data_IF_982724739760
#
_entry.id   IF_982724739760
#
_cell.length_a   1.000
_cell.length_b   1.000
_cell.length_c   1.000
_cell.angle_alpha   90.00
_cell.angle_beta   90.00
_cell.angle_gamma   90.00
#
_symmetry.space_group_name_H-M   'P 1'
#
loop_
_entity.id
_entity.type
_entity.pdbx_description
1 polymer ?
#
# COMPACT_ATOMS: atom_id res chain seq x y z
N UNK A 1 -24.82 -19.63 -85.55
CA UNK A 1 -24.64 -17.85 -85.56
C UNK A 1 -25.33 -17.34 -84.41
N UNK A 2 -24.21 -16.70 -83.51
CA UNK A 2 -24.63 -15.51 -82.77
C UNK A 2 -26.31 -15.54 -81.49
N UNK A 3 -25.34 -15.34 -80.06
CA UNK A 3 -26.62 -15.04 -79.35
C UNK A 3 -27.85 -15.13 -78.34
N UNK A 4 -28.19 -15.38 -77.52
CA UNK A 4 -28.08 -15.18 -75.85
C UNK A 4 -29.14 -15.38 -75.82
N UNK A 5 -29.47 -15.83 -74.11
CA UNK A 5 -30.48 -15.29 -73.08
C UNK A 5 -30.11 -16.10 -71.83
N UNK A 6 -29.52 -15.48 -70.81
CA UNK A 6 -29.69 -15.44 -69.33
C UNK A 6 -30.14 -16.85 -68.70
N UNK A 7 -29.45 -17.37 -67.95
CA UNK A 7 -30.10 -18.16 -66.95
C UNK A 7 -29.42 -17.51 -65.62
N UNK A 8 -30.17 -17.47 -64.59
CA UNK A 8 -29.70 -16.81 -63.28
C UNK A 8 -29.67 -18.21 -62.24
N UNK A 9 -28.56 -18.81 -62.06
CA UNK A 9 -28.36 -19.82 -60.99
C UNK A 9 -28.33 -19.30 -59.57
N UNK A 10 -29.44 -19.37 -58.51
CA UNK A 10 -28.94 -19.24 -57.27
C UNK A 10 -27.71 -20.15 -56.87
N UNK A 11 -26.79 -19.88 -56.14
CA UNK A 11 -25.54 -20.13 -55.77
C UNK A 11 -26.02 -19.78 -54.57
N UNK A 12 -26.55 -20.94 -53.13
CA UNK A 12 -26.59 -20.79 -52.00
C UNK A 12 -25.25 -20.83 -51.51
N UNK A 13 -24.44 -19.54 -51.16
CA UNK A 13 -23.26 -19.76 -50.52
C UNK A 13 -23.47 -19.99 -48.95
N UNK A 14 -23.20 -20.85 -48.18
CA UNK A 14 -22.95 -21.52 -46.99
C UNK A 14 -21.56 -20.59 -46.64
N UNK A 15 -21.94 -19.29 -46.06
CA UNK A 15 -20.83 -18.58 -45.14
C UNK A 15 -20.75 -19.45 -44.07
N UNK A 16 -19.87 -20.45 -43.95
CA UNK A 16 -18.84 -20.30 -42.60
C UNK A 16 -18.56 -19.16 -42.13
N UNK A 17 -19.55 -19.08 -41.05
CA UNK A 17 -19.19 -17.89 -39.62
C UNK A 17 -17.79 -18.61 -38.92
N UNK A 18 -16.69 -18.13 -39.63
CA UNK A 18 -15.59 -18.10 -38.50
C UNK A 18 -15.42 -17.31 -37.37
N UNK A 19 -16.22 -17.33 -37.24
CA UNK A 19 -16.16 -16.63 -35.03
C UNK A 19 -15.01 -17.71 -34.74
N UNK A 20 -13.89 -16.44 -34.56
CA UNK A 20 -12.15 -17.59 -33.54
C UNK A 20 -13.24 -17.92 -32.56
N UNK A 21 -13.05 -19.16 -32.42
CA UNK A 21 -13.23 -19.27 -31.29
C UNK A 21 -12.42 -18.92 -30.35
N UNK A 22 -12.81 -17.99 -29.50
CA UNK A 22 -12.78 -17.91 -27.87
C UNK A 22 -11.72 -18.61 -27.30
N UNK A 23 -10.42 -18.70 -27.44
CA UNK A 23 -9.75 -19.27 -26.48
C UNK A 23 -10.21 -18.87 -25.41
N UNK A 24 -10.73 -19.64 -24.00
CA UNK A 24 -10.88 -19.62 -23.01
C UNK A 24 -9.48 -19.62 -22.06
N UNK A 25 -8.70 -18.90 -22.46
CA UNK A 25 -7.36 -18.65 -21.99
C UNK A 25 -7.65 -18.93 -20.19
N UNK A 26 -7.73 -20.21 -19.75
CA UNK A 26 -7.49 -20.53 -18.42
C UNK A 26 -6.26 -19.79 -17.59
N UNK A 27 -6.82 -18.80 -16.71
CA UNK A 27 -6.06 -17.72 -15.85
C UNK A 27 -4.78 -18.56 -15.47
N UNK A 28 -3.33 -17.92 -15.92
CA UNK A 28 -2.58 -18.24 -15.00
C UNK A 28 -2.50 -18.09 -13.50
N UNK A 29 -2.89 -18.48 -12.51
CA UNK A 29 -2.74 -18.81 -11.24
C UNK A 29 -1.44 -17.86 -11.04
N UNK A 30 -0.54 -17.97 -11.79
CA UNK A 30 1.06 -17.19 -11.36
C UNK A 30 1.08 -15.62 -11.53
N UNK A 31 1.12 -15.33 -10.07
CA UNK A 31 1.23 -13.94 -10.09
C UNK A 31 2.65 -13.05 -9.47
N UNK A 32 3.63 -13.82 -8.86
CA UNK A 32 5.09 -13.94 -9.27
C UNK A 32 5.73 -14.77 -10.42
N UNK A 33 6.87 -14.14 -10.77
CA UNK A 33 8.03 -15.14 -11.80
C UNK A 33 9.18 -14.66 -11.57
N UNK A 34 10.46 -16.17 -11.89
CA UNK A 34 11.63 -15.16 -11.77
C UNK A 34 11.77 -15.78 -13.64
N UNK A 35 12.59 -14.66 -13.91
CA UNK A 35 12.56 -14.23 -15.34
C UNK A 35 14.09 -14.34 -15.60
N UNK A 36 14.34 -15.30 -16.93
CA UNK A 36 16.00 -15.00 -16.71
C UNK A 36 16.19 -14.65 -18.49
N UNK A 37 17.24 -13.77 -18.79
CA UNK A 37 17.69 -13.62 -19.81
C UNK A 37 19.22 -13.72 -19.90
N UNK A 38 20.33 -13.75 -21.10
CA UNK A 38 21.45 -13.72 -21.61
C UNK A 38 22.19 -13.40 -20.32
N UNK A 39 22.17 -12.10 -19.58
CA UNK A 39 22.86 -12.21 -18.07
C UNK A 39 21.97 -11.18 -17.20
N UNK A 40 20.61 -11.23 -17.09
CA UNK A 40 20.10 -10.85 -16.35
C UNK A 40 18.97 -11.49 -15.59
N UNK A 41 18.73 -11.61 -14.22
CA UNK A 41 17.69 -12.31 -13.83
C UNK A 41 17.01 -11.00 -13.04
N UNK A 42 15.76 -11.67 -13.39
CA UNK A 42 14.45 -10.88 -12.76
C UNK A 42 13.45 -11.73 -12.00
N UNK A 43 13.10 -10.44 -11.07
CA UNK A 43 11.91 -10.95 -10.14
C UNK A 43 10.62 -10.13 -11.32
N UNK A 44 9.60 -10.72 -11.32
CA UNK A 44 8.48 -10.07 -12.05
C UNK A 44 7.45 -10.41 -11.56
N UNK A 45 6.22 -9.55 -11.24
CA UNK A 45 4.86 -9.02 -11.27
C UNK A 45 4.01 -8.68 -12.43
N UNK A 46 2.86 -9.63 -12.62
CA UNK A 46 1.72 -9.37 -13.44
C UNK A 46 0.86 -8.21 -12.92
N UNK A 47 0.74 -7.29 -13.85
CA UNK A 47 -0.90 -6.86 -13.83
C UNK A 47 -1.68 -7.25 -15.04
N UNK A 48 -3.34 -7.61 -14.62
CA UNK A 48 -3.98 -8.21 -15.04
C UNK A 48 -4.94 -7.68 -15.35
N UNK A 49 -5.58 -7.28 -16.92
CA UNK A 49 -7.08 -7.09 -16.84
C UNK A 49 -8.11 -7.87 -16.91
N UNK A 50 -8.85 -7.12 -16.62
CA UNK A 50 -10.21 -8.44 -16.32
C UNK A 50 -11.27 -7.34 -16.77
N UNK A 51 -12.49 -8.52 -18.06
CA UNK A 51 -13.42 -7.44 -18.44
C UNK A 51 -14.61 -8.88 -18.15
N UNK A 52 -15.71 -8.06 -18.87
CA UNK A 52 -17.18 -8.17 -18.49
C UNK A 52 -18.42 -7.47 -19.23
N UNK A 53 -19.18 -7.87 -20.03
CA UNK A 53 -19.96 -6.82 -20.56
C UNK A 53 -21.06 -6.36 -19.99
N UNK A 54 -20.90 -4.80 -20.29
CA UNK A 54 -21.60 -3.68 -19.83
C UNK A 54 -20.71 -3.30 -17.89
N UNK A 55 -19.57 -3.74 -17.68
CA UNK A 55 -18.80 -2.43 -16.49
C UNK A 55 -17.64 -2.37 -16.89
N UNK A 56 -17.35 -1.42 -16.24
CA UNK A 56 -16.35 -1.01 -16.41
C UNK A 56 -14.77 -2.41 -16.69
N UNK A 57 -13.69 -2.24 -17.57
CA UNK A 57 -12.03 -2.63 -17.41
C UNK A 57 -11.55 -2.67 -15.90
N UNK A 58 -11.63 -3.63 -15.57
CA UNK A 58 -10.77 -3.97 -14.15
C UNK A 58 -8.92 -4.47 -13.78
N UNK A 59 -7.89 -4.00 -13.55
CA UNK A 59 -6.84 -3.99 -13.49
C UNK A 59 -6.72 -4.20 -12.36
N UNK A 60 -6.43 -5.64 -11.97
CA UNK A 60 -5.53 -6.01 -10.74
C UNK A 60 -4.12 -5.78 -11.43
N UNK A 61 -3.52 -4.70 -10.41
CA UNK A 61 -2.23 -4.14 -10.80
C UNK A 61 -1.16 -4.80 -9.36
N UNK A 62 -0.44 -4.65 -9.47
CA UNK A 62 0.61 -5.80 -8.94
C UNK A 62 2.04 -5.02 -8.84
N UNK A 63 2.37 -4.55 -7.03
CA UNK A 63 2.72 -3.62 -6.73
C UNK A 63 3.87 -4.32 -5.71
N UNK A 64 5.04 -4.03 -6.04
CA UNK A 64 6.30 -4.58 -4.61
C UNK A 64 6.57 -3.24 -3.44
N UNK A 65 6.67 -3.90 -2.42
CA UNK A 65 7.01 -2.62 -1.79
C UNK A 65 8.50 -1.70 -2.34
N UNK A 66 9.05 -2.66 -2.35
CA UNK A 66 10.29 -1.77 -3.26
C UNK A 66 10.67 -2.80 -4.44
N UNK A 67 11.46 -1.81 -5.48
CA UNK A 67 11.88 -2.22 -6.41
C UNK A 67 12.82 -1.01 -7.55
N UNK A 68 13.28 -1.47 -8.74
CA UNK A 68 13.99 -1.11 -9.36
C UNK A 68 12.99 0.43 -9.66
N UNK A 69 13.22 1.83 -10.15
CA UNK A 69 12.41 2.55 -10.41
C UNK A 69 11.98 2.68 -11.72
N UNK A 70 12.43 1.89 -12.78
CA UNK A 70 12.08 1.95 -13.89
C UNK A 70 10.64 0.74 -13.61
N UNK A 71 10.59 0.51 -12.44
CA UNK A 71 9.20 -0.71 -12.21
C UNK A 71 8.02 0.50 -11.75
N UNK A 72 8.19 1.10 -10.91
CA UNK A 72 7.23 2.13 -10.81
C UNK A 72 7.28 3.05 -11.78
N UNK A 73 7.98 3.70 -12.30
CA UNK A 73 7.77 4.54 -13.78
C UNK A 73 6.51 3.52 -14.66
N UNK A 74 6.84 2.38 -14.82
CA UNK A 74 5.85 1.32 -15.79
C UNK A 74 4.79 1.20 -15.14
N UNK A 75 4.34 1.31 -13.71
CA UNK A 75 3.15 0.94 -13.13
C UNK A 75 2.85 2.24 -13.61
N UNK A 76 3.17 3.80 -12.66
CA UNK A 76 2.59 4.82 -13.13
C UNK A 76 1.66 4.94 -14.38
N UNK A 77 2.60 4.73 -15.26
CA UNK A 77 2.17 4.33 -16.53
C UNK A 77 1.02 3.83 -16.89
N UNK A 78 0.82 2.59 -16.49
CA UNK A 78 -0.56 1.80 -16.58
C UNK A 78 -1.72 2.55 -15.76
N UNK A 79 -1.41 2.75 -14.69
CA UNK A 79 -2.06 3.38 -13.35
C UNK A 79 -2.69 4.94 -14.09
N UNK A 80 -2.06 6.03 -14.63
CA UNK A 80 -2.39 7.07 -15.23
C UNK A 80 -3.79 6.99 -16.33
N UNK A 81 -3.10 5.58 -16.74
CA UNK A 81 -4.79 5.18 -17.70
C UNK A 81 -5.71 4.98 -17.21
N UNK A 82 -6.68 5.22 -16.10
CA UNK A 82 -7.42 4.47 -15.13
C UNK A 82 -8.23 5.68 -14.61
N UNK A 83 -9.51 5.87 -14.87
CA UNK A 83 -10.22 6.66 -14.53
C UNK A 83 -9.97 6.69 -12.60
N UNK A 84 -10.12 5.16 -12.33
CA UNK A 84 -10.10 5.17 -10.65
C UNK A 84 -9.09 4.02 -10.57
N UNK A 85 -8.13 4.48 -9.50
CA UNK A 85 -7.19 3.30 -8.81
C UNK A 85 -7.68 3.20 -6.86
N UNK A 86 -7.81 1.70 -7.11
CA UNK A 86 -8.04 1.71 -5.42
C UNK A 86 -6.88 1.17 -5.37
N UNK A 87 -5.97 1.56 -3.95
CA UNK A 87 -4.84 1.13 -3.52
C UNK A 87 -4.80 0.70 -2.24
N UNK A 88 -4.39 -0.40 -2.31
CA UNK A 88 -3.57 -1.19 -0.43
C UNK A 88 -2.88 -0.51 0.59
N UNK A 89 -3.43 -0.37 1.42
CA UNK A 89 -2.52 1.03 2.94
C UNK A 89 -3.45 0.53 3.85
N UNK A 90 -3.02 0.18 4.96
CA UNK A 90 -3.80 0.18 6.36
C UNK A 90 -3.58 1.23 6.55
N UNK A 91 -4.83 2.14 7.07
CA UNK A 91 -4.85 3.52 7.35
C UNK A 91 -4.70 3.76 8.63
N UNK A 92 -4.26 4.61 8.93
CA UNK A 92 -4.57 5.17 10.91
C UNK A 92 -5.70 5.21 11.25
N UNK A 93 -6.07 4.98 12.38
CA UNK A 93 -7.48 4.66 13.05
C UNK A 93 -7.90 6.50 12.92
N UNK A 94 -9.43 6.31 12.55
CA UNK A 94 -10.16 8.24 12.29
C UNK A 94 -9.12 8.61 10.87
N UNK A 95 -8.66 8.19 10.28
CA UNK A 95 -8.29 8.58 8.76
C UNK A 95 -9.72 8.13 7.95
N UNK A 96 -10.54 7.35 8.26
CA UNK A 96 -11.76 7.15 7.02
C UNK A 96 -12.66 8.24 7.32
N UNK A 97 -13.39 8.50 6.57
CA UNK A 97 -14.66 9.64 6.51
C UNK A 97 -15.79 9.26 7.33
N UNK A 98 -15.73 10.00 9.01
CA UNK A 98 -16.44 9.92 9.53
C UNK A 98 -18.17 9.47 9.08
N UNK A 99 -18.20 8.21 9.77
CA UNK A 99 -19.68 7.37 9.47
C UNK A 99 -20.66 7.18 10.61
N UNK A 100 -21.77 6.41 10.07
CA UNK A 100 -22.67 5.65 11.52
C UNK A 100 -23.80 5.46 11.11
N UNK A 101 -24.61 4.38 11.68
CA UNK A 101 -26.05 4.43 11.35
C UNK A 101 -26.82 4.97 12.52
N UNK A 102 -26.40 4.97 13.71
CA UNK A 102 -26.93 5.45 15.27
C UNK A 102 -25.98 6.62 15.45
N UNK A 103 -26.92 7.54 16.32
CA UNK A 103 -26.27 8.96 16.62
C UNK A 103 -24.83 8.76 17.68
N UNK A 104 -25.03 7.83 18.39
CA UNK A 104 -24.00 7.05 19.43
C UNK A 104 -22.47 6.55 18.24
N UNK A 105 -22.81 5.90 17.25
CA UNK A 105 -21.62 5.34 16.37
C UNK A 105 -21.18 6.65 15.48
N UNK A 106 -21.85 7.62 15.08
CA UNK A 106 -21.58 9.15 14.32
C UNK A 106 -20.96 9.83 15.43
N UNK A 107 -21.01 10.12 16.46
CA UNK A 107 -20.46 10.98 17.73
C UNK A 107 -18.62 9.76 17.81
N UNK A 108 -18.96 9.04 18.17
CA UNK A 108 -17.38 7.67 17.94
C UNK A 108 -16.43 7.87 16.53
N UNK A 109 -17.55 7.67 15.92
CA UNK A 109 -16.61 7.85 14.38
C UNK A 109 -15.97 8.99 14.38
N UNK A 110 -16.87 10.37 14.39
CA UNK A 110 -16.66 12.01 14.27
C UNK A 110 -15.22 11.94 15.30
N UNK A 111 -15.34 11.85 16.41
CA UNK A 111 -13.93 11.57 17.56
C UNK A 111 -12.63 11.22 16.91
N UNK A 112 -12.98 9.67 16.56
CA UNK A 112 -11.86 9.28 15.67
C UNK A 112 -11.28 10.49 14.92
N UNK A 113 -11.81 10.64 13.93
CA UNK A 113 -11.06 11.59 13.04
C UNK A 113 -10.57 13.33 13.38
N UNK A 114 -11.04 13.92 14.57
CA UNK A 114 -11.08 14.41 14.63
C UNK A 114 -9.12 14.55 15.69
N UNK A 115 -9.10 13.51 16.79
CA UNK A 115 -8.22 13.09 17.03
C UNK A 115 -6.74 13.07 16.03
N UNK A 116 -7.24 11.76 14.76
CA UNK A 116 -6.54 11.91 13.92
C UNK A 116 -6.26 13.45 12.92
N UNK A 117 -7.13 13.80 12.47
CA UNK A 117 -6.72 15.08 11.77
C UNK A 117 -5.95 16.68 13.21
N UNK A 118 -6.49 16.27 14.35
CA UNK A 118 -5.31 17.10 14.85
C UNK A 118 -4.00 16.82 15.17
N UNK A 119 -3.96 15.25 15.24
CA UNK A 119 -2.85 14.60 15.16
C UNK A 119 -1.77 15.14 14.04
N UNK A 120 -2.62 14.84 13.56
CA UNK A 120 -1.44 15.05 11.08
C UNK A 120 -0.96 16.71 11.83
N UNK A 121 -2.21 17.78 12.10
CA UNK A 121 -2.04 19.00 11.58
C UNK A 121 -1.11 19.15 13.11
N UNK A 122 -1.05 19.18 14.41
CA UNK A 122 0.10 18.96 14.73
C UNK A 122 1.69 18.32 14.17
N UNK A 123 1.17 17.52 13.76
CA UNK A 123 2.90 17.22 12.46
C UNK A 123 3.17 17.29 11.69
N UNK A 124 2.58 18.41 11.06
CA UNK A 124 2.72 18.99 9.64
C UNK A 124 3.22 20.49 10.17
N UNK A 125 2.72 21.12 11.19
CA UNK A 125 2.67 22.51 11.59
C UNK A 125 4.38 22.24 12.03
N UNK A 126 4.86 21.07 12.86
CA UNK A 126 5.85 21.41 13.63
C UNK A 126 7.06 20.81 12.17
N UNK A 127 7.03 19.89 11.56
CA UNK A 127 7.40 19.62 10.04
C UNK A 127 7.65 21.21 9.19
N UNK A 128 7.18 21.74 9.10
CA UNK A 128 7.01 23.07 8.41
C UNK A 128 7.13 24.01 8.95
N UNK A 129 7.24 24.27 10.18
CA UNK A 129 7.75 25.42 11.46
C UNK A 129 6.58 26.30 11.24
N UNK A 130 5.38 26.11 10.47
CA UNK A 130 4.08 27.13 10.38
C UNK A 130 2.82 26.52 10.83
N UNK A 131 1.64 27.75 11.55
CA UNK A 131 0.72 27.95 12.57
C UNK A 131 -0.38 27.69 11.21
N UNK A 132 -0.73 26.49 10.89
CA UNK A 132 -2.07 26.47 9.86
C UNK A 132 -2.89 27.39 9.93
N UNK A 133 -3.26 28.38 8.82
CA UNK A 133 -4.66 28.97 9.11
C UNK A 133 -6.28 28.49 8.65
N UNK A 134 -6.12 27.37 8.34
CA UNK A 134 -7.05 27.03 7.48
C UNK A 134 -6.72 25.25 7.49
N UNK A 135 -8.04 24.56 7.29
CA UNK A 135 -8.10 23.08 7.19
C UNK A 135 -6.80 22.87 5.50
N UNK A 136 -7.00 23.33 4.79
CA UNK A 136 -6.37 23.25 3.55
C UNK A 136 -4.85 23.62 3.41
N UNK A 137 -4.59 23.80 4.50
CA UNK A 137 -2.80 24.39 4.94
C UNK A 137 -2.71 22.92 5.59
N UNK A 138 -3.29 22.21 6.05
CA UNK A 138 -3.13 21.05 7.46
C UNK A 138 -3.21 19.63 5.94
N UNK A 139 -3.99 19.82 4.75
CA UNK A 139 -3.80 18.95 3.68
C UNK A 139 -3.06 19.19 3.25
N UNK A 140 -2.17 20.13 2.85
CA UNK A 140 -1.39 20.68 2.07
C UNK A 140 -0.11 20.22 2.86
N UNK A 141 0.12 20.03 3.79
CA UNK A 141 1.30 20.33 4.96
C UNK A 141 1.44 18.89 5.46
N UNK A 142 0.53 18.00 5.11
CA UNK A 142 0.39 16.88 5.51
C UNK A 142 1.29 15.95 4.82
N UNK A 143 1.69 16.65 2.92
CA UNK A 143 2.04 15.62 2.01
C UNK A 143 3.65 15.63 2.69
N UNK A 144 4.08 16.65 3.36
CA UNK A 144 5.73 16.79 4.15
C UNK A 144 5.51 15.54 4.79
N UNK A 145 4.65 14.55 5.45
CA UNK A 145 4.96 13.67 6.40
C UNK A 145 4.62 12.51 5.50
N UNK A 146 3.84 12.09 4.54
CA UNK A 146 3.75 11.20 3.83
C UNK A 146 2.61 11.17 2.69
N UNK A 147 2.95 11.02 1.45
CA UNK A 147 2.20 11.48 0.06
C UNK A 147 0.35 10.83 0.39
N UNK A 148 0.33 10.14 1.18
CA UNK A 148 -1.30 9.11 1.10
C UNK A 148 -1.86 10.40 2.34
N UNK A 149 -1.23 11.02 3.05
CA UNK A 149 -1.83 11.81 3.98
C UNK A 149 -2.43 12.64 3.49
N UNK A 150 -2.40 13.31 2.58
CA UNK A 150 -3.49 14.90 1.98
C UNK A 150 -4.77 14.07 2.15
N UNK A 151 -4.85 13.29 1.24
CA UNK A 151 -6.14 12.95 0.54
C UNK A 151 -6.83 11.97 2.33
N UNK A 152 -6.48 11.62 2.72
CA UNK A 152 -7.13 11.13 4.35
C UNK A 152 -7.17 11.82 4.69
N UNK A 153 -6.58 13.19 5.16
CA UNK A 153 -6.95 14.15 6.13
C UNK A 153 -7.91 14.80 5.76
N UNK A 154 -8.15 15.03 4.57
CA UNK A 154 -9.20 16.00 3.35
C UNK A 154 -10.39 15.39 4.13
N UNK A 155 -10.19 13.80 3.37
CA UNK A 155 -11.42 12.85 3.95
C UNK A 155 -12.33 12.52 5.12
N UNK A 156 -10.95 12.37 6.20
CA UNK A 156 -11.67 12.76 7.99
C UNK A 156 -11.85 14.42 8.34
N UNK A 157 -11.69 15.40 7.88
CA UNK A 157 -12.00 16.63 8.36
C UNK A 157 -13.99 17.05 8.15
N UNK A 158 -14.37 16.21 8.22
CA UNK A 158 -15.64 16.21 8.06
C UNK A 158 -16.37 15.46 9.21
N UNK A 159 -17.32 15.92 9.94
CA UNK A 159 -18.19 15.19 10.76
C UNK A 159 -18.82 14.24 10.17
N UNK A 160 -19.49 12.84 11.23
CA UNK A 160 -20.25 12.01 10.73
C UNK A 160 -21.60 12.54 9.69
N UNK A 161 -22.06 13.99 10.05
CA UNK A 161 -23.26 14.90 9.69
C UNK A 161 -23.15 15.20 8.53
N UNK A 162 -21.57 15.22 7.95
CA UNK A 162 -21.82 16.45 6.48
C UNK A 162 -21.34 17.74 6.38
N UNK A 163 -20.24 17.78 7.58
CA UNK A 163 -19.92 19.27 7.85
C UNK A 163 -18.62 19.30 8.04
N UNK A 164 -17.84 20.50 7.77
CA UNK A 164 -16.33 20.49 7.51
C UNK A 164 -16.22 20.59 9.21
N UNK A 165 -14.79 20.25 9.95
CA UNK A 165 -14.34 20.73 11.09
C UNK A 165 -14.27 22.19 10.60
N UNK A 166 -14.38 22.83 12.17
CA UNK A 166 -13.71 24.49 12.58
C UNK A 166 -12.44 24.08 13.00
N UNK A 167 -11.38 24.94 12.37
CA UNK A 167 -9.94 25.25 12.90
C UNK A 167 -10.43 26.49 13.81
N UNK A 168 -9.32 26.20 15.20
CA UNK A 168 -9.24 27.60 15.95
C UNK A 168 -8.20 27.58 16.48
N UNK A 169 -7.49 28.58 16.06
CA UNK A 169 -5.76 28.88 16.23
C UNK A 169 -5.53 29.84 17.76
N UNK A 170 -4.99 29.33 17.76
CA UNK A 170 -4.15 30.33 19.49
C UNK A 170 -3.24 30.64 19.28
N UNK A 171 -2.79 31.70 18.32
CA UNK A 171 -1.37 31.71 18.52
C UNK A 171 -0.16 32.05 20.00
N UNK A 172 -0.95 32.90 20.72
CA UNK A 172 -0.37 32.94 22.19
C UNK A 172 -0.03 31.59 22.89
N UNK A 173 -0.76 30.75 22.77
CA UNK A 173 -0.41 29.43 23.41
C UNK A 173 0.04 28.45 22.56
N UNK A 174 0.39 28.13 21.61
CA UNK A 174 1.05 27.83 20.13
C UNK A 174 0.29 26.76 20.12
N UNK A 175 -1.43 27.16 20.08
CA UNK A 175 -2.08 25.61 19.85
C UNK A 175 -3.14 25.65 18.78
N UNK A 176 -3.19 24.80 17.98
CA UNK A 176 -4.96 24.58 17.54
C UNK A 176 -5.83 23.59 17.88
N UNK A 177 -7.07 24.10 18.06
CA UNK A 177 -8.35 23.34 18.21
C UNK A 177 -8.73 22.60 16.95
N UNK A 178 -9.40 22.03 16.86
CA UNK A 178 -10.20 21.34 15.88
C UNK A 178 -11.64 20.97 16.26
N UNK A 179 -13.34 21.35 15.78
CA UNK A 179 -14.36 21.47 16.62
C UNK A 179 -15.40 20.76 15.16
N UNK A 180 -16.16 19.98 15.56
CA UNK A 180 -17.20 19.48 15.31
C UNK A 180 -18.41 20.20 16.40
N UNK A 181 -19.59 20.83 15.63
CA UNK A 181 -20.36 21.38 16.60
C UNK A 181 -22.15 19.90 16.67
N UNK A 182 -20.96 18.81 16.16
CA UNK A 182 -22.63 17.72 17.22
C UNK A 182 -23.61 17.92 16.09
N UNK A 183 -24.66 16.97 15.92
CA UNK A 183 -25.86 16.74 15.03
C UNK A 183 -26.25 17.90 14.36
N UNK A 184 -26.93 18.92 15.70
CA UNK A 184 -27.34 20.00 15.20
C UNK A 184 -26.76 20.96 14.93
N UNK A 185 -25.24 21.12 14.77
CA UNK A 185 -24.50 22.24 13.93
C UNK A 185 -24.37 23.34 14.52
N UNK A 186 -24.66 23.57 16.16
CA UNK A 186 -24.97 24.60 16.50
C UNK A 186 -23.82 24.35 18.13
N UNK A 187 -23.27 25.80 18.00
CA UNK A 187 -22.49 25.63 19.26
C UNK A 187 -22.99 25.29 20.91
N UNK A 188 -22.97 24.53 21.44
CA UNK A 188 -23.43 24.10 23.05
C UNK A 188 -24.16 22.77 22.79
N UNK A 189 -25.27 22.86 22.92
CA UNK A 189 -25.93 21.35 23.06
C UNK A 189 -25.57 19.97 24.13
N UNK A 190 -26.62 19.01 23.15
CA UNK A 190 -26.45 17.85 24.48
C UNK A 190 -26.57 16.04 24.01
N UNK A 191 -25.96 15.17 24.16
CA UNK A 191 -26.00 14.22 23.55
C UNK A 191 -25.16 14.29 22.50
N UNK A 192 -25.94 13.98 21.21
CA UNK A 192 -25.10 13.98 19.76
C UNK A 192 -24.55 15.34 19.22
N UNK A 193 -25.62 16.50 19.66
CA UNK A 193 -25.34 17.90 19.13
C UNK A 193 -24.52 18.15 20.25
N UNK A 194 -23.71 17.60 21.34
CA UNK A 194 -22.75 18.16 21.78
C UNK A 194 -21.32 18.42 21.11
N UNK A 195 -20.65 19.90 21.17
CA UNK A 195 -19.52 20.04 21.02
C UNK A 195 -18.75 19.21 21.28
N UNK A 196 -17.74 18.68 20.04
CA UNK A 196 -16.66 17.56 20.06
C UNK A 196 -15.20 18.67 19.70
N UNK A 197 -14.28 18.32 20.47
CA UNK A 197 -13.20 19.27 19.92
C UNK A 197 -11.73 18.46 20.24
N UNK A 198 -10.79 18.90 19.59
CA UNK A 198 -9.38 18.16 19.80
C UNK A 198 -8.77 19.34 19.86
N UNK A 199 -7.66 19.59 20.93
CA UNK A 199 -6.34 20.35 21.10
C UNK A 199 -5.26 20.07 20.78
N UNK A 200 -4.28 20.57 20.03
CA UNK A 200 -3.25 20.24 20.03
C UNK A 200 -2.56 21.88 20.41
N UNK A 201 -1.14 21.36 21.25
CA UNK A 201 0.15 22.73 21.28
C UNK A 201 1.04 22.31 19.87
N UNK A 202 1.49 23.41 19.89
CA UNK A 202 2.30 23.19 18.80
C UNK A 202 3.96 23.65 19.17
N UNK A 203 4.57 22.79 18.97
CA UNK A 203 6.06 22.82 19.18
C UNK A 203 7.23 23.53 17.80
N UNK A 204 6.92 24.98 17.77
CA UNK A 204 7.23 25.77 17.35
C UNK A 204 8.09 26.79 17.46
N UNK A 205 9.41 26.73 16.78
CA UNK A 205 10.03 28.12 17.13
C UNK A 205 9.43 29.28 16.80
N UNK A 206 9.47 30.52 17.40
CA UNK A 206 9.13 31.59 17.49
C UNK A 206 10.14 32.32 16.19
N UNK A 207 9.29 33.49 16.19
CA UNK A 207 10.04 34.86 15.25
C UNK A 207 11.33 35.22 15.96
N UNK A 208 11.50 35.18 17.24
CA UNK A 208 11.86 35.86 17.92
C UNK A 208 13.26 34.94 18.41
N UNK A 209 12.44 33.40 18.43
CA UNK A 209 13.77 32.54 18.91
C UNK A 209 14.90 32.16 17.61
N UNK A 210 13.87 31.94 16.29
CA UNK A 210 14.77 32.12 15.03
C UNK A 210 15.78 33.11 14.75
N UNK A 211 15.48 34.40 14.86
CA UNK A 211 16.49 35.62 14.90
C UNK A 211 17.00 35.84 16.04
N UNK A 212 17.22 35.10 17.41
CA UNK A 212 17.87 34.42 18.24
C UNK A 212 19.34 33.39 17.71
N UNK A 213 19.06 32.42 16.95
CA UNK A 213 19.42 31.62 16.65
C UNK A 213 20.46 32.21 15.09
N UNK A 214 19.41 33.00 14.48
CA UNK A 214 20.14 33.49 13.33
C UNK A 214 21.98 34.34 13.70
N UNK A 215 21.30 35.10 14.38
CA UNK A 215 22.21 36.33 15.71
C UNK A 215 23.41 35.09 15.82
N UNK A 216 23.22 34.34 16.51
CA UNK A 216 24.28 32.95 17.16
C UNK A 216 25.09 32.37 16.25
N UNK A 217 24.24 31.94 14.99
CA UNK A 217 25.22 31.84 14.29
C UNK A 217 26.16 32.29 13.52
N UNK A 218 25.43 33.28 12.83
CA UNK A 218 26.52 35.01 12.25
C UNK A 218 27.51 35.24 13.19
N UNK A 219 27.18 34.96 14.57
CA UNK A 219 28.49 35.04 15.94
C UNK A 219 29.97 34.28 15.82
N UNK A 220 29.70 33.08 15.68
CA UNK A 220 30.55 31.79 15.30
C UNK A 220 30.44 31.30 16.68
N UNK A 221 29.11 31.63 17.55
CA UNK A 221 28.98 30.54 18.52
C UNK A 221 28.34 29.60 18.31
N UNK A 222 28.58 28.47 18.15
CA UNK A 222 28.27 27.23 18.27
C UNK A 222 28.07 27.03 19.65
N UNK A 223 26.44 27.11 19.93
CA UNK A 223 26.10 26.34 21.62
C UNK A 223 26.31 25.35 21.48
N UNK A 224 27.83 25.06 22.44
CA UNK A 224 28.07 23.56 22.62
C UNK A 224 26.87 23.24 23.09
N UNK A 225 25.57 22.68 22.38
CA UNK A 225 24.42 22.51 23.32
C UNK A 225 24.81 20.71 23.08
N UNK A 226 24.64 20.39 24.21
CA UNK A 226 24.34 18.67 24.50
C UNK A 226 22.98 18.84 24.45
N UNK A 227 21.95 19.29 24.09
CA UNK A 227 20.69 19.39 23.46
C UNK A 227 20.67 19.76 21.61
N UNK A 228 21.79 19.96 21.14
CA UNK A 228 22.06 19.95 19.50
C UNK A 228 20.99 18.43 19.16
N UNK A 229 19.73 18.70 19.23
CA UNK A 229 18.88 17.82 18.80
C UNK A 229 19.69 16.69 18.10
N UNK A 230 20.14 15.48 18.51
CA UNK A 230 19.85 14.55 17.35
C UNK A 230 18.90 14.89 16.65
N UNK A 231 18.58 15.35 15.39
CA UNK A 231 18.05 15.20 14.56
C UNK A 231 17.61 13.73 14.61
N UNK A 232 16.49 13.52 15.34
CA UNK A 232 16.12 11.91 15.32
C UNK A 232 15.58 11.71 13.79
N UNK A 233 16.37 11.00 12.76
CA UNK A 233 16.83 11.14 11.91
C UNK A 233 15.18 10.37 11.93
N UNK A 234 14.41 10.93 11.46
CA UNK A 234 12.89 10.39 11.64
C UNK A 234 12.52 9.24 11.13
N UNK A 235 12.83 8.06 11.56
CA UNK A 235 13.80 6.96 10.94
C UNK A 235 12.60 6.12 9.76
N UNK A 236 13.49 6.18 8.83
CA UNK A 236 12.89 5.57 7.71
C UNK A 236 12.25 4.27 7.96
N UNK A 237 11.00 4.51 7.79
CA UNK A 237 10.38 2.81 7.74
C UNK A 237 11.11 1.47 7.29
N UNK A 238 11.05 0.42 7.84
CA UNK A 238 12.27 -0.67 7.62
C UNK A 238 12.23 -0.92 6.27
N UNK A 239 10.97 -0.54 5.38
CA UNK A 239 11.02 -0.70 4.06
C UNK A 239 11.75 0.12 2.96
N UNK A 240 11.85 0.93 3.41
CA UNK A 240 12.55 2.10 2.75
C UNK A 240 14.08 2.19 2.70
N UNK A 241 14.77 2.06 4.34
CA UNK A 241 16.12 1.79 4.76
C UNK A 241 16.63 0.26 3.80
N UNK A 242 15.66 -0.70 3.72
CA UNK A 242 16.04 -2.00 3.07
C UNK A 242 15.81 -1.64 1.58
N UNK A 243 15.10 -0.68 0.85
CA UNK A 243 15.48 0.16 -0.63
C UNK A 243 17.04 0.60 -0.78
N UNK A 244 16.99 1.53 0.14
CA UNK A 244 18.21 2.22 -0.10
C UNK A 244 19.06 1.20 0.82
N UNK A 245 19.79 0.26 1.38
CA UNK A 245 20.13 -0.55 1.32
C UNK A 245 20.80 -1.11 -0.02
N UNK A 246 19.87 -1.60 -1.09
CA UNK A 246 19.77 -2.78 -1.51
C UNK A 246 19.95 -1.89 -3.41
N UNK A 247 19.95 -0.38 -3.00
CA UNK A 247 19.64 0.23 -4.40
C UNK A 247 18.56 0.38 -5.60
N UNK A 248 17.24 0.11 -4.54
CA UNK A 248 16.27 -0.02 -4.83
C UNK A 248 15.45 1.44 -4.56
N UNK A 249 14.44 1.76 -5.20
CA UNK A 249 13.52 2.62 -4.35
C UNK A 249 12.34 2.23 -3.84
N UNK A 250 11.40 2.93 -3.28
CA UNK A 250 10.26 2.51 -2.15
C UNK A 250 9.08 2.90 -2.77
N UNK A 251 7.98 2.17 -2.53
CA UNK A 251 6.82 2.11 -3.64
C UNK A 251 5.91 3.87 -3.20
N UNK A 252 6.37 4.08 -1.80
CA UNK A 252 5.38 5.35 -0.99
C UNK A 252 6.11 6.32 -1.71
N UNK A 253 7.57 6.57 -1.79
CA UNK A 253 8.07 7.64 -2.55
C UNK A 253 7.62 7.74 -3.90
N UNK A 254 7.60 6.73 -4.82
CA UNK A 254 7.63 6.54 -6.14
C UNK A 254 6.42 6.49 -7.05
N UNK A 255 4.98 6.00 -6.41
CA UNK A 255 3.90 6.61 -7.15
C UNK A 255 2.94 7.76 -6.71
N UNK A 256 2.26 8.28 -7.13
CA UNK A 256 1.94 9.29 -7.34
C UNK A 256 0.23 9.08 -5.87
N UNK A 257 0.94 8.58 -4.54
CA UNK A 257 -0.82 8.19 -3.81
C UNK A 257 -1.39 9.62 -3.61
N UNK A 258 -0.97 10.71 -3.74
CA UNK A 258 -2.21 12.33 -3.65
C UNK A 258 -2.76 12.33 -4.76
N UNK A 259 -2.71 11.55 -5.74
CA UNK A 259 -3.31 11.82 -6.88
C UNK A 259 -5.16 11.63 -7.02
N UNK A 260 -5.86 12.63 -7.66
CA UNK A 260 -7.61 12.93 -6.95
C UNK A 260 -8.05 11.85 -7.42
N UNK A 261 -8.04 11.12 -7.95
CA UNK A 261 -8.48 9.71 -8.42
C UNK A 261 -8.12 8.55 -7.80
N UNK A 262 -7.34 8.81 -6.97
CA UNK A 262 -6.51 7.39 -6.04
C UNK A 262 -7.59 7.18 -4.72
N UNK A 263 -7.61 6.29 -4.51
CA UNK A 263 -8.66 6.15 -3.43
C UNK A 263 -8.03 4.73 -2.41
N UNK A 264 -7.75 5.22 -0.93
CA UNK A 264 -7.52 3.79 -0.09
C UNK A 264 -8.62 3.03 0.07
N UNK A 265 -8.31 1.72 -0.50
CA UNK A 265 -9.61 0.51 -0.47
C UNK A 265 -9.25 -0.38 0.64
N UNK A 266 -9.03 0.05 1.89
CA UNK A 266 -8.19 -0.82 2.89
C UNK A 266 -8.58 -0.60 4.20
N UNK A 267 -8.63 -1.74 5.54
CA UNK A 267 -8.73 -1.07 6.79
C UNK A 267 -8.14 -0.03 7.25
N UNK A 268 -8.46 0.67 8.31
CA UNK A 268 -7.63 1.09 9.13
C UNK A 268 -6.87 0.12 10.16
N UNK A 269 -5.69 0.32 10.77
CA UNK A 269 -5.33 -0.40 11.76
C UNK A 269 -6.04 -1.12 13.07
N UNK A 270 -7.25 0.13 13.65
CA UNK A 270 -8.50 -0.04 14.49
C UNK A 270 -9.11 -1.62 14.00
N UNK A 271 -9.47 -1.44 12.98
CA UNK A 271 -10.18 -2.56 12.15
C UNK A 271 -9.21 -3.67 12.09
N UNK A 272 -8.22 -3.84 11.61
CA UNK A 272 -7.61 -4.83 11.71
C UNK A 272 -7.30 -5.14 13.16
N UNK A 273 -6.86 -4.67 13.95
CA UNK A 273 -6.98 -5.63 15.57
C UNK A 273 -7.78 -5.70 15.74
N UNK A 274 -9.34 -4.62 15.90
CA UNK A 274 -10.56 -5.58 16.28
C UNK A 274 -10.83 -6.70 15.28
N UNK A 275 -10.51 -7.02 14.22
CA UNK A 275 -11.02 -8.51 13.57
C UNK A 275 -9.90 -9.30 13.97
N UNK A 276 -8.79 -9.06 14.39
CA UNK A 276 -8.19 -10.11 14.97
C UNK A 276 -8.71 -10.61 16.81
N UNK A 277 -8.83 -9.62 17.07
CA UNK A 277 -9.73 -10.10 18.36
C UNK A 277 -11.14 -10.82 18.29
N UNK A 278 -11.60 -10.26 17.51
CA UNK A 278 -13.22 -11.23 16.92
C UNK A 278 -12.61 -12.58 16.57
N UNK A 279 -11.45 -12.59 16.39
CA UNK A 279 -10.86 -13.60 15.98
C UNK A 279 -10.38 -14.68 16.49
N UNK A 280 -9.76 -14.25 18.27
CA UNK A 280 -9.09 -14.92 18.89
C UNK A 280 -7.81 -14.43 18.73
N UNK A 281 -7.19 -13.87 17.96
CA UNK A 281 -5.98 -13.75 17.68
C UNK A 281 -5.54 -12.75 18.67
N UNK A 282 -4.34 -12.87 19.02
CA UNK A 282 -3.48 -11.68 19.96
C UNK A 282 -2.75 -10.18 18.63
N UNK A 283 -3.53 -9.04 19.21
CA UNK A 283 -3.16 -8.12 18.38
C UNK A 283 -1.68 -7.53 18.11
N UNK A 284 -0.77 -7.84 19.08
CA UNK A 284 0.54 -7.56 18.97
C UNK A 284 1.07 -8.64 18.29
N UNK A 285 0.56 -10.00 17.54
CA UNK A 285 1.16 -10.33 15.95
C UNK A 285 1.19 -9.10 15.18
N UNK A 286 0.90 -7.72 15.16
CA UNK A 286 0.92 -6.85 14.58
C UNK A 286 1.88 -6.09 14.12
N UNK A 287 2.58 -6.23 15.50
CA UNK A 287 4.32 -5.29 16.46
C UNK A 287 5.25 -6.63 15.49
N UNK A 288 4.88 -7.83 14.89
CA UNK A 288 5.92 -8.84 14.19
C UNK A 288 5.75 -8.04 12.92
N UNK A 289 4.87 -7.58 12.21
CA UNK A 289 4.44 -7.08 10.87
C UNK A 289 4.74 -5.80 10.42
N UNK A 290 4.76 -4.88 11.47
CA UNK A 290 4.69 -3.45 11.37
C UNK A 290 6.28 -2.93 11.84
N UNK A 291 6.78 -4.06 11.80
CA UNK A 291 8.26 -4.04 12.46
C UNK A 291 8.54 -3.33 13.70
N UNK A 292 7.80 -3.43 14.74
CA UNK A 292 8.65 -2.38 16.01
C UNK A 292 9.00 -4.03 17.04
N UNK A 293 9.45 -5.22 16.38
CA UNK A 293 9.92 -5.88 16.51
C UNK A 293 12.02 -5.91 17.14
N UNK A 294 12.48 -7.02 18.01
CA UNK A 294 13.69 -6.73 17.85
C UNK A 294 14.22 -7.58 16.70
N UNK A 295 13.68 -8.52 16.16
CA UNK A 295 14.13 -8.84 14.41
C UNK A 295 14.47 -7.71 13.86
N UNK A 296 13.18 -6.19 13.47
CA UNK A 296 13.38 -5.42 12.77
C UNK A 296 14.68 -4.67 12.81
N UNK A 297 14.99 -4.33 13.94
CA UNK A 297 16.00 -3.95 14.69
C UNK A 297 17.19 -4.33 14.47
N UNK A 298 17.79 -5.24 14.15
CA UNK A 298 18.34 -6.42 13.82
C UNK A 298 18.81 -6.51 12.25
N UNK A 299 17.92 -6.86 11.70
CA UNK A 299 17.34 -6.58 10.28
C UNK A 299 18.32 -5.16 9.68
N UNK A 300 17.55 -4.37 10.81
CA UNK A 300 17.95 -2.77 10.07
C UNK A 300 19.19 -2.86 10.16
N UNK A 301 19.96 -3.05 11.17
CA UNK A 301 21.19 -3.08 11.40
C UNK A 301 22.48 -4.20 10.67
N UNK A 302 22.03 -4.72 9.88
CA UNK A 302 22.62 -5.65 9.24
C UNK A 302 22.35 -4.64 7.43
N UNK A 303 21.35 -4.06 7.35
CA UNK A 303 21.13 -3.68 6.22
C UNK A 303 22.07 -2.15 6.00
N UNK A 304 21.97 -1.73 7.02
CA UNK A 304 23.60 -0.25 7.02
C UNK A 304 24.76 -0.88 6.93
N UNK A 305 24.83 -2.39 6.92
CA UNK A 305 26.25 -2.56 6.52
C UNK A 305 26.77 -3.58 5.26
N UNK A 306 25.57 -3.46 4.50
CA UNK A 306 25.55 -3.50 3.28
C UNK A 306 26.11 -2.70 2.22
N UNK A 307 25.30 -1.43 2.21
CA UNK A 307 26.08 -0.51 1.46
C UNK A 307 27.30 -0.07 1.69
N UNK A 308 27.92 -0.31 3.45
CA UNK A 308 29.31 -0.10 3.74
C UNK A 308 30.34 -1.21 3.60
N UNK A 309 29.79 -2.14 3.61
CA UNK A 309 30.86 -3.45 2.38
C UNK A 309 30.62 -3.47 1.24
N UNK A 310 29.78 -2.82 0.26
CA UNK A 310 29.96 -2.83 -1.23
C UNK A 310 31.08 -1.68 -1.50
N UNK A 311 31.03 -0.41 -0.45
CA UNK A 311 31.88 0.61 -0.90
C UNK A 311 32.77 0.29 -0.38
N UNK A 312 33.19 -1.06 0.50
CA UNK A 312 34.56 -1.46 0.67
C UNK A 312 34.82 -1.90 -0.23
N UNK A 313 34.75 -3.09 -0.79
CA UNK A 313 34.96 -4.31 -1.72
C UNK A 313 34.77 -4.10 -3.27
N UNK A 314 34.07 -2.77 -3.45
CA UNK A 314 34.52 -2.34 -5.08
C UNK A 314 32.56 -2.83 -5.62
N UNK A 315 31.53 -3.44 -4.60
CA UNK A 315 30.19 -3.44 -4.97
C UNK A 315 30.16 -5.32 -4.72
N UNK A 316 28.85 -5.73 -5.23
CA UNK A 316 28.36 -7.01 -5.35
C UNK A 316 27.01 -7.54 -4.29
N UNK A 317 27.32 -7.22 -2.71
CA UNK A 317 26.57 -7.35 -1.84
C UNK A 317 24.99 -7.48 -2.14
N UNK A 318 25.05 -5.92 -2.26
CA UNK A 318 23.77 -5.29 -2.62
C UNK A 318 23.15 -6.36 -3.48
N UNK A 319 23.41 -6.75 -4.90
CA UNK A 319 23.37 -7.59 -6.14
C UNK A 319 23.27 -9.21 -6.05
N UNK A 320 23.91 -9.93 -4.47
CA UNK A 320 24.07 -11.07 -3.70
C UNK A 320 22.82 -10.49 -3.22
N UNK A 321 22.44 -9.58 -2.67
CA UNK A 321 21.11 -10.00 -1.70
C UNK A 321 20.47 -9.85 -2.44
N UNK A 322 19.30 -9.01 -3.65
CA UNK A 322 18.74 -8.89 -4.23
C UNK A 322 18.81 -10.31 -5.28
N UNK A 323 19.51 -11.24 -5.71
CA UNK A 323 19.71 -12.09 -6.43
C UNK A 323 18.60 -13.36 -5.45
N UNK A 324 19.63 -13.04 -3.95
CA UNK A 324 18.98 -13.88 -3.16
C UNK A 324 17.66 -13.97 -2.98
N UNK A 325 16.62 -12.80 -2.57
CA UNK A 325 15.32 -12.26 -2.72
C UNK A 325 14.71 -12.35 -4.04
N UNK A 326 14.69 -12.48 -5.29
CA UNK A 326 14.50 -13.28 -6.19
C UNK A 326 14.29 -14.85 -6.09
N UNK A 327 15.32 -15.41 -5.86
CA UNK A 327 15.24 -16.77 -4.84
C UNK A 327 14.15 -17.28 -4.49
N UNK A 328 13.97 -16.66 -3.17
CA UNK A 328 12.79 -16.76 -2.82
C UNK A 328 11.66 -16.17 -2.75
N UNK A 329 11.93 -15.06 -3.18
CA UNK A 329 10.33 -14.32 -3.53
C UNK A 329 9.42 -15.14 -4.87
N UNK A 330 10.28 -15.52 -5.47
CA UNK A 330 9.60 -16.36 -6.85
C UNK A 330 9.76 -18.02 -6.83
N UNK A 331 10.19 -18.63 -5.22
CA UNK A 331 9.77 -19.69 -4.89
C UNK A 331 8.44 -20.73 -5.10
N UNK A 332 7.95 -21.48 -5.30
CA UNK A 332 6.70 -22.01 -5.35
C UNK A 332 6.22 -22.08 -3.62
N UNK A 333 6.89 -22.43 -2.96
CA UNK A 333 7.11 -22.58 -1.46
C UNK A 333 7.11 -21.66 -0.56
N UNK A 334 7.13 -20.12 -0.83
CA UNK A 334 6.69 -18.97 -0.57
C UNK A 334 5.11 -18.83 -0.36
N UNK A 335 4.70 -19.42 -1.36
CA UNK A 335 3.24 -19.71 -1.38
C UNK A 335 2.89 -20.60 -0.25
N UNK A 336 3.51 -21.39 -0.27
CA UNK A 336 3.07 -22.92 1.12
C UNK A 336 3.63 -22.05 2.09
N UNK A 337 4.22 -20.84 2.60
CA UNK A 337 5.31 -20.66 3.92
C UNK A 337 3.80 -19.16 4.12
N UNK A 338 3.62 -18.74 3.05
CA UNK A 338 2.39 -17.41 3.63
C UNK A 338 1.10 -18.27 4.19
N UNK A 339 0.48 -19.73 3.52
CA UNK A 339 0.06 -20.60 4.38
C UNK A 339 0.15 -21.01 5.56
N UNK A 340 0.95 -20.97 6.10
CA UNK A 340 1.30 -21.93 7.28
C UNK A 340 1.43 -20.44 8.50
N UNK A 341 1.21 -18.69 8.09
CA UNK A 341 0.83 -17.92 8.98
C UNK A 341 0.05 -18.63 9.95
N UNK A 342 0.14 -18.06 10.94
CA UNK A 342 -1.45 -18.22 12.09
C UNK A 342 -2.81 -18.06 11.05
N UNK A 343 -3.80 -18.74 11.09
CA UNK A 343 -4.92 -19.12 9.85
C UNK A 343 -5.33 -17.99 10.52
N UNK A 344 -5.74 -17.39 11.80
CA UNK A 344 -6.98 -16.23 11.96
C UNK A 344 -5.75 -15.12 11.73
N UNK A 345 -4.32 -15.01 11.17
CA UNK A 345 -3.45 -13.78 11.00
C UNK A 345 -3.87 -13.29 9.50
N UNK A 346 -3.89 -14.48 8.30
CA UNK A 346 -3.94 -14.79 7.52
C UNK A 346 -5.24 -14.51 6.68
N UNK A 347 -6.43 -14.71 7.54
CA UNK A 347 -7.45 -14.55 7.05
C UNK A 347 -7.73 -12.65 7.18
N UNK A 348 -7.40 -12.42 8.51
CA UNK A 348 -7.56 -10.56 8.44
C UNK A 348 -6.32 -10.17 7.64
N UNK A 349 -5.16 -10.33 7.39
CA UNK A 349 -4.36 -9.70 6.15
C UNK A 349 -4.71 -10.03 4.90
N UNK A 350 -5.35 -11.05 4.22
CA UNK A 350 -5.74 -11.10 3.22
C UNK A 350 -7.02 -10.98 3.03
N UNK A 351 -7.97 -11.60 3.62
CA UNK A 351 -9.56 -12.31 2.90
C UNK A 351 -9.98 -11.01 3.75
N UNK A 352 -9.83 -10.57 4.76
CA UNK A 352 -10.76 -9.56 5.12
C UNK A 352 -9.79 -8.10 4.58
N UNK A 353 -9.41 -7.69 4.38
CA UNK A 353 -8.72 -6.53 4.00
C UNK A 353 -9.09 -6.55 2.40
N UNK A 354 -8.89 -7.64 1.60
CA UNK A 354 -9.55 -7.93 -0.08
C UNK A 354 -11.11 -7.41 0.03
N UNK A 355 -11.39 -7.99 0.87
CA UNK A 355 -13.26 -7.91 1.48
C UNK A 355 -13.69 -6.34 0.84
N UNK A 356 -12.86 -5.69 1.54
CA UNK A 356 -13.38 -4.23 1.70
C UNK A 356 -13.19 -4.01 0.22
N UNK A 357 -11.54 -3.84 -0.31
CA UNK A 357 -11.72 -3.44 -2.21
C UNK A 357 -12.71 -3.67 -2.73
N UNK A 358 -13.52 -5.30 -2.61
CA UNK A 358 -14.27 -5.68 -3.18
C UNK A 358 -15.98 -5.06 -3.03
N UNK A 359 -15.67 -4.07 -2.08
CA UNK A 359 -16.87 -3.17 -1.34
C UNK A 359 -17.15 -2.17 -2.30
N UNK A 360 -15.65 -1.50 -2.49
CA UNK A 360 -15.46 -0.23 -3.03
C UNK A 360 -15.66 -0.89 -4.41
N UNK A 361 -15.04 -1.79 -5.10
CA UNK A 361 -15.32 -1.73 -6.62
C UNK A 361 -16.89 -2.13 -6.84
N UNK A 362 -17.32 -2.99 -5.87
CA UNK A 362 -19.58 -3.05 -6.22
C UNK A 362 -20.11 -1.34 -6.23
N UNK A 363 -19.02 -0.75 -5.17
CA UNK A 363 -19.91 0.34 -5.41
C UNK A 363 -19.11 1.32 -5.62
N UNK A 364 -18.01 1.39 -6.59
CA UNK A 364 -17.89 2.06 -8.23
C UNK A 364 -18.61 1.61 -9.15
N UNK A 365 -18.53 0.43 -9.20
CA UNK A 365 -19.68 0.16 -10.34
C UNK A 365 -21.08 0.39 -10.72
N UNK A 366 -21.68 0.41 -9.28
CA UNK A 366 -22.94 0.87 -8.91
C UNK A 366 -23.26 2.14 -9.32
N UNK A 367 -22.13 3.25 -8.99
CA UNK A 367 -22.11 4.48 -9.17
C UNK A 367 -21.80 5.74 -10.65
N UNK A 368 -20.94 4.81 -10.85
CA UNK A 368 -20.05 5.75 -11.93
C UNK A 368 -21.04 5.07 -13.59
N UNK A 369 -21.61 5.55 -13.63
CA UNK A 369 -22.13 5.80 -15.13
C UNK A 369 -21.02 6.47 -16.56
N UNK A 370 -20.03 6.85 -15.52
CA UNK A 370 -18.77 7.49 -16.61
C UNK A 370 -17.42 6.40 -16.53
N UNK A 371 -17.18 5.68 -15.99
CA UNK A 371 -15.74 5.16 -15.03
C UNK A 371 -15.89 3.91 -16.60
N UNK A 372 -14.84 4.06 -17.12
CA UNK A 372 -14.75 2.92 -17.88
C UNK A 372 -13.45 1.86 -17.77
N UNK A 373 -12.23 2.67 -17.43
CA UNK A 373 -11.18 2.15 -16.11
C UNK A 373 -11.18 1.81 -14.50
N UNK A 374 -11.14 0.82 -13.87
CA UNK A 374 -10.62 0.60 -12.61
C UNK A 374 -9.37 -0.13 -12.44
N UNK A 375 -8.36 0.80 -12.21
CA UNK A 375 -7.05 -0.08 -11.36
C UNK A 375 -7.00 -0.56 -9.53
N UNK A 376 -6.71 -1.50 -9.40
CA UNK A 376 -6.64 -2.01 -8.23
C UNK A 376 -5.07 -1.89 -7.93
N UNK A 377 -4.48 -1.53 -7.18
CA UNK A 377 -2.89 -1.39 -7.03
C UNK A 377 -2.71 -2.53 -5.26
N UNK A 378 -2.69 -3.32 -5.63
CA UNK A 378 -2.47 -4.45 -4.61
C UNK A 378 -1.09 -5.36 -4.39
N UNK A 379 -0.71 -5.75 -2.78
CA UNK A 379 0.72 -6.89 -3.18
C UNK A 379 0.81 -8.31 -3.99
N UNK A 380 1.20 -8.57 -4.43
CA UNK A 380 0.91 -9.90 -4.66
C UNK A 380 0.04 -11.10 -4.35
N UNK A 381 0.38 -10.97 -2.90
CA UNK A 381 0.32 -12.05 -1.78
C UNK A 381 -1.65 -11.61 -1.84
N UNK A 382 -2.18 -10.41 -2.26
CA UNK A 382 -4.02 -10.42 -2.49
C UNK A 382 -4.38 -10.83 -3.72
N UNK A 383 -3.44 -11.29 -4.97
CA UNK A 383 -4.23 -11.45 -6.01
C UNK A 383 -4.87 -12.59 -6.29
N UNK A 384 -4.68 -13.75 -5.63
CA UNK A 384 -4.94 -14.89 -5.80
C UNK A 384 -6.49 -14.83 -5.38
N UNK A 385 -6.80 -14.81 -4.42
CA UNK A 385 -8.08 -14.75 -3.67
C UNK A 385 -8.93 -13.25 -4.51
N UNK A 386 -8.08 -12.38 -4.58
CA UNK A 386 -8.80 -11.00 -5.61
C UNK A 386 -9.68 -11.74 -6.86
N UNK A 387 -8.30 -12.18 -7.86
CA UNK A 387 -9.18 -12.82 -8.69
C UNK A 387 -9.87 -13.83 -8.72
N UNK A 388 -9.80 -14.66 -8.22
CA UNK A 388 -10.76 -15.54 -7.93
C UNK A 388 -12.39 -14.85 -7.29
N UNK A 389 -12.65 -13.96 -5.86
CA UNK A 389 -13.78 -13.79 -6.03
C UNK A 389 -14.48 -12.14 -6.84
N UNK A 390 -13.64 -11.80 -7.58
CA UNK A 390 -13.80 -10.99 -8.79
C UNK A 390 -14.71 -11.84 -9.76
N UNK A 391 -14.63 -12.82 -10.75
CA UNK A 391 -15.19 -14.08 -11.28
C UNK A 391 -16.34 -14.51 -10.47
N UNK A 392 -16.27 -14.80 -9.26
CA UNK A 392 -17.33 -15.36 -8.64
C UNK A 392 -18.43 -14.49 -8.01
N UNK A 393 -18.06 -12.98 -7.67
CA UNK A 393 -19.02 -12.71 -7.38
C UNK A 393 -19.75 -11.51 -8.28
N UNK A 394 -18.45 -10.76 -9.11
CA UNK A 394 -18.94 -9.87 -9.98
C UNK A 394 -18.95 -10.27 -11.69
N UNK A 395 -18.84 -11.77 -11.86
CA UNK A 395 -18.32 -12.31 -13.36
C UNK A 395 -17.24 -11.92 -14.12
N UNK A 396 -16.51 -10.94 -13.80
CA UNK A 396 -14.90 -10.73 -14.38
C UNK A 396 -14.01 -12.02 -14.76
N UNK A 397 -13.57 -11.78 -15.80
CA UNK A 397 -12.85 -12.80 -16.59
C UNK A 397 -11.41 -12.22 -17.17
N UNK A 398 -10.44 -13.06 -16.76
CA UNK A 398 -9.33 -12.56 -17.32
C UNK A 398 -8.83 -12.31 -19.11
N UNK A 399 -8.68 -10.92 -19.64
CA UNK A 399 -8.47 -10.95 -20.11
C UNK A 399 -7.16 -10.43 -20.82
N UNK A 400 -6.22 -9.85 -20.36
CA UNK A 400 -4.74 -9.87 -20.14
C UNK A 400 -3.46 -10.18 -19.34
N UNK A 401 -2.65 -9.80 -19.74
CA UNK A 401 -1.54 -10.27 -18.67
C UNK A 401 -0.35 -9.27 -18.86
N UNK A 402 0.09 -8.16 -17.97
CA UNK A 402 1.38 -7.28 -18.49
C UNK A 402 2.34 -7.47 -17.28
N UNK A 403 3.49 -8.16 -17.50
CA UNK A 403 4.42 -8.42 -16.63
C UNK A 403 5.49 -7.17 -16.58
N UNK A 404 5.65 -7.14 -15.00
CA UNK A 404 6.67 -5.86 -15.07
C UNK A 404 7.79 -6.12 -14.05
N UNK A 405 9.30 -5.91 -14.68
CA UNK A 405 10.17 -6.64 -13.43
C UNK A 405 10.58 -5.82 -12.30
N UNK A 406 10.37 -6.04 -11.28
CA UNK A 406 10.26 -5.56 -10.28
C UNK A 406 11.68 -5.11 -9.53
N UNK A 407 12.75 -5.84 -9.85
CA UNK A 407 14.09 -5.82 -9.59
C UNK A 407 14.90 -6.58 -10.65
N UNK A 408 15.71 -6.29 -11.34
CA UNK A 408 16.77 -7.08 -12.21
C UNK A 408 18.44 -7.42 -11.74
N UNK A 409 18.60 -8.22 -11.40
CA UNK A 409 19.92 -8.46 -11.15
C UNK A 409 20.73 -9.28 -12.20
N UNK A 410 22.03 -8.76 -12.60
CA UNK A 410 23.65 -9.16 -13.28
C UNK A 410 23.94 -9.94 -12.24
N UNK A 411 23.97 -11.32 -12.52
CA UNK A 411 24.25 -12.80 -11.68
C UNK A 411 25.78 -12.79 -11.44
N UNK A 412 26.87 -11.96 -12.81
CA UNK A 412 27.79 -11.84 -12.35
C UNK A 412 28.32 -10.69 -11.76
N UNK A 413 28.02 -9.84 -11.37
CA UNK A 413 28.23 -8.62 -10.24
C UNK A 413 27.81 -9.46 -8.94
N UNK A 414 27.01 -10.38 -8.54
CA UNK A 414 26.93 -10.77 -7.29
C UNK A 414 28.51 -11.82 -7.04
N UNK A 415 28.99 -11.64 -5.69
CA UNK A 415 30.14 -12.00 -5.07
C UNK A 415 29.92 -13.64 -5.00
N UNK A 416 28.92 -14.09 -5.35
CA UNK A 416 28.93 -15.47 -5.70
C UNK A 416 28.86 -15.91 -7.10
N UNK A 417 29.82 -16.79 -6.95
CA UNK A 417 30.43 -17.74 -8.55
C UNK A 417 29.13 -18.75 -9.07
N UNK A 418 28.73 -18.93 -10.44
CA UNK A 418 27.77 -19.99 -10.54
C UNK A 418 27.73 -21.55 -9.68
N UNK A 419 28.61 -21.87 -9.21
CA UNK A 419 28.43 -23.03 -8.04
C UNK A 419 28.28 -22.63 -6.86
N UNK A 420 28.40 -21.74 -6.68
CA UNK A 420 27.61 -21.32 -4.99
C UNK A 420 26.73 -21.05 -4.99
N UNK A 421 25.69 -20.02 -6.27
CA UNK A 421 24.72 -19.81 -6.59
C UNK A 421 24.01 -21.51 -6.66
N UNK A 422 24.33 -21.62 -7.79
CA UNK A 422 23.64 -23.53 -7.54
C UNK A 422 23.59 -24.43 -6.15
N UNK A 423 24.67 -24.10 -5.06
CA UNK A 423 24.53 -24.62 -3.95
C UNK A 423 23.74 -24.15 -3.12
N UNK A 424 23.70 -22.77 -2.92
CA UNK A 424 22.85 -22.16 -2.14
C UNK A 424 21.10 -22.41 -2.57
N UNK A 425 20.96 -22.01 -4.01
CA UNK A 425 19.76 -22.09 -4.21
C UNK A 425 19.14 -23.59 -3.73
N UNK A 426 20.03 -24.89 -3.82
CA UNK A 426 19.67 -26.18 -3.47
C UNK A 426 19.40 -26.20 -1.65
N UNK A 427 20.06 -25.59 -1.35
CA UNK A 427 20.51 -25.28 0.25
C UNK A 427 18.86 -25.02 0.55
N UNK A 428 18.60 -23.36 0.10
CA UNK A 428 17.75 -22.91 0.41
C UNK A 428 15.83 -23.77 -0.17
N UNK A 429 16.15 -24.19 -1.06
CA UNK A 429 14.74 -24.83 -1.33
C UNK A 429 14.74 -26.21 -0.43
N UNK A 430 15.98 -26.80 0.27
CA UNK A 430 15.61 -27.28 0.89
C UNK A 430 15.13 -27.08 2.65
N UNK A 431 15.72 -25.79 3.27
CA UNK A 431 15.45 -25.02 4.08
C UNK A 431 14.03 -25.05 3.88
N UNK A 432 13.57 -24.18 2.97
CA UNK A 432 12.05 -23.77 3.00
C UNK A 432 11.27 -24.94 2.65
N UNK A 433 11.12 -25.92 2.22
CA UNK A 433 10.55 -27.18 2.26
C UNK A 433 10.69 -27.78 3.58
N UNK A 434 11.66 -27.71 4.46
CA UNK A 434 11.81 -27.98 6.19
C UNK A 434 10.92 -27.26 6.43
N UNK A 435 11.11 -26.24 6.67
CA UNK A 435 9.73 -24.72 7.40
C UNK A 435 8.15 -24.89 7.20
N UNK A 436 8.36 -25.70 5.69
CA UNK A 436 6.81 -25.71 5.61
C UNK A 436 6.50 -26.75 5.99
N UNK A 437 6.84 -28.07 5.91
CA UNK A 437 7.22 -29.05 7.21
C UNK A 437 7.00 -29.48 8.51
N UNK A 438 7.74 -28.70 9.12
CA UNK A 438 7.77 -28.24 10.12
C UNK A 438 6.73 -27.99 10.88
N UNK A 439 6.17 -26.87 10.24
CA UNK A 439 4.67 -26.14 10.37
C UNK A 439 3.36 -26.76 10.40
N UNK A 440 3.71 -27.76 9.39
CA UNK A 440 2.38 -29.00 9.36
C UNK A 440 2.85 -29.88 10.38
N UNK A 441 3.56 -29.97 10.59
CA UNK A 441 3.45 -31.07 11.74
C UNK A 441 3.24 -30.37 13.58
N UNK A 442 3.45 -29.62 14.13
CA UNK A 442 2.77 -28.61 14.67
C UNK A 442 0.84 -27.84 14.93
N UNK A 443 0.96 -28.11 13.76
CA UNK A 443 -0.34 -27.95 13.66
C UNK A 443 -1.28 -29.50 13.62
N UNK A 444 -1.33 -30.36 13.11
CA UNK A 444 -1.39 -31.81 13.59
C UNK A 444 -1.36 -32.08 15.23
N UNK A 445 -0.11 -31.79 15.52
CA UNK A 445 0.11 -32.40 17.27
C UNK A 445 -0.80 -31.43 17.71
N UNK A 446 -1.61 -30.56 17.19
CA UNK A 446 -2.16 -29.48 18.11
C UNK A 446 -4.58 -30.06 18.23
N UNK A 447 -4.27 -30.32 16.85
CA UNK A 447 -5.62 -31.42 16.68
C UNK A 447 -6.06 -32.46 17.46
N UNK A 448 -4.57 -33.29 17.52
CA UNK A 448 -4.64 -34.52 18.18
C UNK A 448 -4.67 -34.46 19.68
N UNK A 449 -5.11 -33.32 20.43
CA UNK A 449 -5.28 -32.94 22.02
C UNK A 449 -6.35 -32.65 22.34
N UNK A 450 -7.63 -32.75 21.49
CA UNK A 450 -8.97 -31.98 22.09
C UNK A 450 -9.75 -33.38 21.89
#
# INVERSE_FOLDING_TARGET
>A
MILALSTICFATSMLQDTTPAIELVEPSLQWTRRAEGENLVSLELVSRRYEVEGKPDLWLVGVAHIADGSFYEEIAALLDEMDIVLYESVRPTGSRPPSGVTEEEKVASTKLSLEFVADIAKRASEESELIPESLEDIFADALLLDRRLAGWVEDASVDAWGRPFALQVNEEQMSITLWSFGSDGAVGGKGSGADLTSTRVLDILTEEELLEEEELMEAGIFLDDDSVDKEEEESKGVQAELADALNLEFQLESLPYEDPNWFCSDLTIGEVEAKLVERGADPSLLDSLTGESFVSKFAVGMMKVIPMLDKLTGGGFSETARLLMIEVLSAPSMGEMLEGFDPELSQVIIIDRNTEVLRDIASTIAVADEISTIGVLYGAGHMEDLSSRLFELFGYLPAEDRWFSTMKVDPRKSMLDEKYMRQMRVMMQIQLKNASKNETKDTDGKQSKE
#
